data_IF_972977097047
#
_entry.id   IF_972977097047
#
_cell.length_a   1.000
_cell.length_b   1.000
_cell.length_c   1.000
_cell.angle_alpha   90.00
_cell.angle_beta   90.00
_cell.angle_gamma   90.00
#
_symmetry.space_group_name_H-M   'P 1'
#
loop_
_entity.id
_entity.type
_entity.pdbx_description
1 polymer ?
#
# COMPACT_ATOMS: atom_id res chain seq x y z
N UNK A 1 -1.10 2.16 -25.66
CA UNK A 1 -0.02 1.03 -25.25
C UNK A 1 -0.82 0.58 -24.11
N UNK A 2 0.15 -0.58 -23.19
CA UNK A 2 -0.25 -0.90 -22.30
C UNK A 2 0.72 -0.01 -21.28
N UNK A 3 -0.08 -0.14 -19.67
CA UNK A 3 0.61 1.10 -19.07
C UNK A 3 0.98 0.17 -17.94
N UNK A 4 2.08 0.70 -17.01
CA UNK A 4 2.91 0.21 -15.94
C UNK A 4 2.79 1.47 -14.95
N UNK A 5 2.55 0.88 -13.58
CA UNK A 5 2.56 1.75 -12.71
C UNK A 5 3.51 1.42 -11.19
N UNK A 6 4.31 2.29 -11.41
CA UNK A 6 5.31 2.15 -10.04
C UNK A 6 5.50 3.51 -9.21
N UNK A 7 5.62 3.27 -7.47
CA UNK A 7 5.73 4.15 -6.65
C UNK A 7 7.00 3.37 -5.54
N UNK A 8 8.24 3.83 -5.90
CA UNK A 8 9.05 3.54 -4.94
C UNK A 8 9.19 5.10 -4.13
N UNK A 9 9.18 5.42 -2.74
CA UNK A 9 9.87 5.97 -1.87
C UNK A 9 11.05 5.57 -1.16
N UNK A 10 12.31 6.35 -0.97
CA UNK A 10 13.74 6.22 -0.48
C UNK A 10 13.85 7.23 -0.72
N UNK A 11 15.65 7.05 0.86
CA UNK A 11 16.04 8.09 1.61
C UNK A 11 17.01 8.84 0.61
N UNK A 12 17.01 10.16 -0.29
CA UNK A 12 17.75 10.71 -0.39
C UNK A 12 19.28 10.68 -0.15
N UNK A 13 19.50 10.28 0.98
CA UNK A 13 21.45 10.39 1.51
C UNK A 13 21.00 8.52 1.47
N UNK A 14 20.16 7.63 1.33
CA UNK A 14 20.55 6.15 0.71
C UNK A 14 20.32 5.53 2.53
N UNK A 15 20.30 5.91 3.63
CA UNK A 15 19.96 5.24 4.56
C UNK A 15 18.16 5.66 5.19
N UNK A 16 17.76 4.59 5.41
CA UNK A 16 16.74 4.45 6.52
C UNK A 16 17.09 4.38 7.87
N UNK A 17 16.39 5.59 8.51
CA UNK A 17 16.37 5.54 10.15
C UNK A 17 15.21 6.43 10.72
N UNK A 18 15.40 5.74 12.00
CA UNK A 18 14.27 6.67 12.74
C UNK A 18 12.90 6.54 12.56
N UNK A 19 12.34 8.26 12.36
CA UNK A 19 10.45 7.70 11.87
C UNK A 19 10.73 7.42 10.53
N UNK A 20 11.31 7.74 9.70
CA UNK A 20 11.57 7.64 7.84
C UNK A 20 11.14 6.05 8.01
N UNK A 21 12.14 5.34 8.57
CA UNK A 21 12.11 3.83 8.30
C UNK A 21 11.06 3.32 9.18
N UNK A 22 10.71 3.69 10.18
CA UNK A 22 9.33 3.04 10.91
C UNK A 22 7.78 3.20 10.19
N UNK A 23 7.69 4.53 9.94
CA UNK A 23 6.64 4.55 8.35
C UNK A 23 6.80 4.12 7.41
N UNK A 24 7.65 3.67 6.72
CA UNK A 24 8.69 2.81 5.37
C UNK A 24 8.27 1.12 5.98
N UNK A 25 8.23 1.18 6.82
CA UNK A 25 7.70 -0.55 7.28
C UNK A 25 6.56 -1.08 7.36
N UNK A 26 6.00 0.10 7.91
CA UNK A 26 4.49 -0.20 7.98
C UNK A 26 3.77 -0.29 6.45
N UNK A 27 4.31 0.71 5.55
CA UNK A 27 3.44 0.84 4.40
C UNK A 27 4.28 -0.73 3.78
N UNK A 28 5.39 -0.63 3.95
CA UNK A 28 5.77 -2.11 3.48
C UNK A 28 5.05 -3.78 3.59
N UNK A 29 4.67 -3.66 4.97
CA UNK A 29 4.05 -4.63 5.65
C UNK A 29 2.91 -4.56 5.13
N UNK A 30 1.66 -3.04 4.77
CA UNK A 30 0.65 -3.41 4.56
C UNK A 30 0.20 -3.46 3.22
N UNK A 31 1.58 -3.28 2.00
CA UNK A 31 1.68 -3.63 0.61
C UNK A 31 1.84 -5.26 0.55
N UNK A 32 2.69 -5.53 1.09
CA UNK A 32 3.23 -7.11 1.23
C UNK A 32 1.35 -8.25 1.30
N UNK A 33 0.67 -7.62 2.98
CA UNK A 33 -0.46 -8.59 2.77
C UNK A 33 -1.72 -8.09 2.03
N UNK A 34 -1.68 -6.82 1.38
CA UNK A 34 -2.50 -6.76 0.37
C UNK A 34 -2.33 -7.50 -1.28
N UNK A 35 -0.92 -7.48 -1.55
CA UNK A 35 -0.34 -8.40 -2.42
C UNK A 35 -1.01 -9.67 -2.23
N UNK A 36 -1.06 -10.18 -1.06
CA UNK A 36 -1.10 -11.57 -0.77
C UNK A 36 -2.89 -11.69 -0.48
N UNK A 37 -3.61 -10.90 -0.91
CA UNK A 37 -5.06 -10.49 -0.93
C UNK A 37 -5.74 -10.87 -2.42
N UNK A 38 -4.33 -10.49 -3.28
CA UNK A 38 -4.46 -10.42 -4.87
C UNK A 38 -4.57 -11.82 -5.30
N UNK A 39 -5.73 -12.76 -5.17
CA UNK A 39 -5.96 -14.12 -5.83
C UNK A 39 -7.58 -14.18 -6.38
N UNK A 40 -7.14 -15.46 -7.08
CA UNK A 40 -8.72 -16.28 -7.62
C UNK A 40 -9.89 -15.86 -6.28
N UNK A 41 -10.94 -16.02 -6.58
CA UNK A 41 -12.38 -15.70 -5.86
C UNK A 41 -12.11 -14.77 -4.74
N UNK A 42 -11.35 -14.12 -4.00
CA UNK A 42 -11.17 -12.77 -3.24
C UNK A 42 -11.65 -11.79 -4.01
N UNK A 43 -12.30 -10.76 -2.97
CA UNK A 43 -13.30 -9.73 -3.78
C UNK A 43 -11.81 -8.69 -4.31
N UNK A 44 -11.86 -7.88 -4.89
CA UNK A 44 -11.22 -6.59 -5.61
C UNK A 44 -11.09 -5.69 -4.08
N UNK A 45 -11.97 -5.72 -3.24
CA UNK A 45 -11.95 -4.58 -2.15
C UNK A 45 -11.21 -5.56 -1.23
N UNK A 46 -10.69 -6.62 -0.80
CA UNK A 46 -9.91 -7.51 0.02
C UNK A 46 -8.53 -6.95 0.15
N UNK A 47 -7.90 -6.61 -1.11
CA UNK A 47 -6.32 -6.41 -0.95
C UNK A 47 -6.45 -4.97 -0.30
N UNK A 48 -7.80 -3.98 -0.32
CA UNK A 48 -7.89 -2.55 0.10
C UNK A 48 -8.33 -2.97 2.14
N UNK A 49 -9.10 -3.71 2.38
CA UNK A 49 -9.71 -3.79 3.66
C UNK A 49 -8.29 -4.61 4.31
N UNK A 50 -6.99 -5.63 3.87
CA UNK A 50 -6.02 -6.53 4.21
C UNK A 50 -5.25 -4.94 4.38
N UNK A 51 -4.82 -3.63 3.32
CA UNK A 51 -3.80 -2.67 3.72
C UNK A 51 -4.38 -1.75 5.05
N UNK A 52 -5.47 -1.51 5.03
CA UNK A 52 -6.06 -0.82 5.93
C UNK A 52 -5.76 -1.12 7.38
N UNK A 53 -6.36 -2.54 7.35
CA UNK A 53 -5.99 -3.24 8.74
C UNK A 53 -4.37 -2.98 8.73
N UNK A 54 -3.49 -3.49 8.48
CA UNK A 54 -1.90 -3.35 8.83
C UNK A 54 -1.47 -2.19 9.07
N UNK A 55 -1.94 -0.89 8.27
CA UNK A 55 -1.87 0.09 8.57
C UNK A 55 -2.44 0.88 9.64
N UNK A 56 -3.78 0.64 10.16
CA UNK A 56 -4.20 1.10 11.07
C UNK A 56 -3.74 0.77 12.73
N UNK A 57 -3.08 -0.95 12.31
CA UNK A 57 -2.38 -0.88 13.23
C UNK A 57 -1.22 -0.56 13.87
N UNK A 58 -0.43 -0.26 12.42
CA UNK A 58 1.06 0.41 12.64
C UNK A 58 0.71 1.92 13.18
N UNK A 59 -0.06 2.53 12.28
CA UNK A 59 -0.67 3.71 13.01
C UNK A 59 -0.98 4.02 15.02
N UNK A 60 -1.44 2.73 15.06
CA UNK A 60 -1.54 2.80 17.02
C UNK A 60 -0.46 2.90 17.42
N UNK A 61 0.44 1.68 16.48
CA UNK A 61 1.85 1.33 17.43
C UNK A 61 2.63 2.84 17.56
N UNK A 62 2.61 3.18 16.40
CA UNK A 62 3.01 4.58 16.17
C UNK A 62 3.03 5.85 16.61
N UNK A 63 1.34 5.70 17.36
CA UNK A 63 1.03 7.10 18.12
C UNK A 63 0.69 7.64 17.12
N UNK A 64 0.24 7.51 15.90
CA UNK A 64 -0.53 8.69 15.14
C UNK A 64 -2.24 8.46 15.17
N UNK A 65 -2.48 7.31 15.75
CA UNK A 65 -3.74 7.15 16.09
C UNK A 65 -3.91 7.05 17.86
N UNK A 66 -5.26 6.73 18.08
CA UNK A 66 -5.70 6.01 19.50
C UNK A 66 -6.50 5.50 19.26
N UNK A 67 -6.86 4.14 20.14
CA UNK A 67 -8.14 3.56 20.50
C UNK A 67 -7.54 1.72 19.66
N UNK A 68 -8.86 1.33 19.33
CA UNK A 68 -8.81 -0.07 18.99
C UNK A 68 -8.45 -0.05 17.87
N UNK A 69 -7.80 -1.53 16.70
CA UNK A 69 -7.88 -1.21 15.47
C UNK A 69 -9.31 -1.01 14.60
N UNK A 70 -10.28 -1.84 15.24
CA UNK A 70 -11.91 -2.18 14.71
C UNK A 70 -12.35 -1.29 14.82
N UNK A 71 -11.87 -0.51 15.68
CA UNK A 71 -13.16 1.05 15.87
C UNK A 71 -12.33 2.23 15.26
N UNK A 72 -10.70 2.21 15.17
CA UNK A 72 -10.01 2.88 14.17
C UNK A 72 -10.56 2.93 12.66
N UNK A 73 -10.90 1.56 12.24
CA UNK A 73 -11.49 1.70 11.22
C UNK A 73 -12.90 1.21 10.37
N UNK A 74 -13.40 1.32 11.59
CA UNK A 74 -14.90 1.69 11.59
C UNK A 74 -15.21 3.28 12.05
N UNK A 75 -14.46 4.08 12.67
CA UNK A 75 -15.05 5.60 12.25
C UNK A 75 -13.92 6.23 11.31
N UNK A 76 -13.15 5.80 10.01
CA UNK A 76 -12.41 6.06 9.10
C UNK A 76 -11.44 7.03 9.80
N UNK A 77 -10.84 6.88 10.80
CA UNK A 77 -9.81 8.06 11.44
C UNK A 77 -8.48 7.96 10.96
N UNK A 78 -8.12 6.36 10.31
CA UNK A 78 -7.06 7.08 9.06
C UNK A 78 -7.19 7.57 7.91
N UNK A 79 -8.18 7.91 7.41
CA UNK A 79 -8.70 8.29 6.48
C UNK A 79 -7.31 9.84 6.42
N UNK A 80 -7.23 10.28 7.38
CA UNK A 80 -6.87 11.55 7.78
C UNK A 80 -5.07 11.23 7.14
N UNK A 81 -4.56 10.01 7.26
CA UNK A 81 -3.13 9.38 7.02
C UNK A 81 -2.62 8.64 5.64
N UNK A 82 -4.10 8.30 5.45
CA UNK A 82 -4.79 7.37 4.11
C UNK A 82 -6.07 7.43 3.35
N UNK A 83 -5.57 8.42 2.67
CA UNK A 83 -6.78 8.65 2.02
C UNK A 83 -7.76 8.35 0.90
N UNK A 84 -6.94 7.01 -0.23
CA UNK A 84 -6.91 6.54 -1.37
C UNK A 84 -7.17 4.96 -1.10
N UNK A 85 -7.91 5.08 -2.25
CA UNK A 85 -7.59 3.37 -2.29
C UNK A 85 -6.51 2.21 -2.33
N UNK A 86 -6.61 0.92 -2.23
CA UNK A 86 -4.96 0.83 -2.22
C UNK A 86 -4.50 -0.04 -3.84
N UNK A 87 -5.67 0.52 -4.80
CA UNK A 87 -5.33 -0.18 -5.97
C UNK A 87 -6.76 0.14 -7.03
N UNK A 88 -5.94 0.34 -8.37
CA UNK A 88 -6.92 -0.03 -9.42
C UNK A 88 -6.73 -1.38 -10.59
N UNK A 89 -7.47 -1.08 -11.16
CA UNK A 89 -7.18 -1.96 -12.91
C UNK A 89 -6.37 -1.21 -13.54
N UNK A 90 -5.34 -2.03 -13.98
CA UNK A 90 -4.44 -1.78 -15.07
C UNK A 90 -4.40 -2.42 -16.16
N UNK A 91 -4.51 -2.07 -17.39
CA UNK A 91 -4.19 -2.17 -19.02
C UNK A 91 -3.61 -1.17 -19.96
N UNK A 92 -4.98 -1.33 -20.63
CA UNK A 92 -4.52 0.03 -21.68
C UNK A 92 -4.52 1.33 -21.43
N UNK A 93 -5.14 1.84 -20.22
CA UNK A 93 -4.91 2.79 -19.58
C UNK A 93 -4.40 2.35 -18.35
N UNK A 94 -4.36 3.77 -17.31
CA UNK A 94 -3.05 3.16 -16.39
C UNK A 94 -4.44 3.37 -15.25
N UNK A 95 -5.78 3.77 -14.98
CA UNK A 95 -6.96 3.37 -14.41
C UNK A 95 -7.71 3.07 -15.38
N UNK A 96 -7.84 1.42 -15.65
CA UNK A 96 -8.11 0.77 -16.23
C UNK A 96 -10.13 0.90 -16.59
N UNK A 97 -10.24 0.12 -17.85
CA UNK A 97 -11.96 0.18 -18.11
C UNK A 97 -12.20 -1.70 -16.99
N UNK A 98 -13.52 -1.62 -16.13
CA UNK A 98 -13.90 -2.57 -15.88
C UNK A 98 -15.12 -2.37 -14.32
N UNK A 99 -15.57 -2.85 -14.60
CA UNK A 99 -16.73 -2.53 -12.81
C UNK A 99 -16.16 -3.44 -11.83
N UNK A 100 -15.74 -2.39 -10.81
CA UNK A 100 -15.32 -3.13 -9.84
C UNK A 100 -16.24 -3.79 -8.61
N UNK A 101 -17.56 -3.21 -8.62
CA UNK A 101 -18.64 -3.85 -7.86
C UNK A 101 -18.79 -2.60 -7.04
N UNK A 102 -19.34 -2.54 -6.10
CA UNK A 102 -19.67 -2.10 -5.16
C UNK A 102 -19.74 -2.62 -3.47
N UNK A 103 -20.12 -2.03 -2.66
CA UNK A 103 -20.39 -2.46 -1.29
C UNK A 103 -21.72 -3.83 -1.00
N UNK A 104 -21.36 -4.82 -0.47
CA UNK A 104 -21.98 -6.00 -0.60
C UNK A 104 -21.55 -6.75 -1.86
N UNK A 105 -21.34 -6.14 -2.98
CA UNK A 105 -21.43 -6.77 -4.31
C UNK A 105 -19.87 -6.24 -5.02
N UNK A 106 -18.70 -6.95 -4.26
CA UNK A 106 -17.67 -6.58 -4.98
C UNK A 106 -17.37 -7.16 -5.83
N UNK A 107 -16.18 -6.75 -7.05
CA UNK A 107 -15.77 -7.81 -8.66
C UNK A 107 -15.19 -9.12 -7.75
N UNK A 108 -15.41 -10.55 -7.86
CA UNK A 108 -14.22 -11.33 -7.33
C UNK A 108 -13.09 -11.28 -8.65
N UNK A 109 -11.88 -11.56 -8.37
CA UNK A 109 -11.22 -11.48 -8.72
C UNK A 109 -10.76 -13.01 -9.56
N UNK A 110 -10.56 -12.68 -10.77
CA UNK A 110 -10.30 -14.27 -11.78
C UNK A 110 -9.08 -13.96 -11.94
N UNK A 111 -8.01 -15.04 -12.67
CA UNK A 111 -6.97 -15.42 -13.28
C UNK A 111 -7.19 -14.36 -14.77
N UNK A 112 -5.91 -13.63 -14.79
CA UNK A 112 -5.81 -12.55 -16.20
C UNK A 112 -6.48 -11.41 -15.72
N UNK A 113 -6.89 -10.77 -14.60
CA UNK A 113 -7.06 -9.41 -14.20
C UNK A 113 -5.79 -8.67 -13.59
N UNK A 114 -5.74 -8.03 -13.81
CA UNK A 114 -4.18 -6.82 -13.63
C UNK A 114 -4.73 -5.96 -12.51
N UNK A 115 -4.32 -5.49 -11.34
CA UNK A 115 -4.52 -4.49 -10.55
C UNK A 115 -3.04 -3.59 -10.10
N UNK A 116 -2.85 -2.33 -9.58
CA UNK A 116 -1.99 -2.15 -8.68
C UNK A 116 -2.16 -2.36 -7.45
N UNK A 117 -1.04 -2.48 -6.68
CA UNK A 117 -1.28 -2.43 -4.84
C UNK A 117 -0.54 -1.37 -4.17
N UNK A 118 -0.64 -0.31 -3.87
CA UNK A 118 -0.15 1.37 -3.95
C UNK A 118 -1.04 1.62 -2.45
N UNK A 119 -0.37 1.03 -1.06
CA UNK A 119 -0.99 1.32 0.23
C UNK A 119 0.37 2.48 0.43
N UNK A 120 -0.30 3.77 1.01
CA UNK A 120 0.73 4.63 1.90
C UNK A 120 -0.16 5.41 2.77
N UNK A 121 0.88 6.24 3.79
CA UNK A 121 0.82 7.24 4.60
C UNK A 121 1.54 8.72 4.52
N UNK A 122 0.89 9.25 4.65
CA UNK A 122 0.83 10.70 4.43
C UNK A 122 0.55 11.81 5.65
N UNK A 123 1.81 11.91 6.80
CA UNK A 123 1.54 12.88 7.60
C UNK A 123 1.85 13.71 7.64
N UNK A 124 0.65 14.57 7.56
CA UNK A 124 0.46 16.57 7.96
C UNK A 124 1.12 16.80 8.83
N UNK A 125 1.51 18.11 9.27
CA UNK A 125 1.79 18.66 10.43
C UNK A 125 0.63 19.15 11.32
N UNK A 126 0.65 18.56 12.81
CA UNK A 126 -0.04 18.94 14.07
C UNK A 126 -0.12 18.57 14.83
N UNK A 127 -1.07 19.68 16.04
CA UNK A 127 -0.68 19.57 17.64
C UNK A 127 -1.32 18.22 17.48
N UNK A 128 -2.20 17.20 17.31
CA UNK A 128 -2.30 16.00 18.23
C UNK A 128 -1.18 15.04 17.51
N UNK A 129 -0.18 14.94 16.13
CA UNK A 129 0.47 14.18 15.83
C UNK A 129 1.96 14.06 15.96
N UNK A 130 3.02 13.14 16.44
CA UNK A 130 3.58 13.36 16.89
C UNK A 130 4.65 14.14 15.99
N UNK A 131 5.33 14.87 16.53
CA UNK A 131 6.24 16.01 15.60
C UNK A 131 7.25 15.43 14.40
N UNK A 132 7.95 14.27 15.01
CA UNK A 132 9.01 13.02 14.17
C UNK A 132 8.43 12.80 13.13
N UNK A 133 6.84 12.65 12.79
CA UNK A 133 6.39 11.88 11.69
C UNK A 133 5.82 13.14 10.78
N UNK A 134 6.23 14.50 11.05
CA UNK A 134 5.77 15.68 10.46
C UNK A 134 6.53 15.87 9.05
N UNK A 135 5.43 15.93 8.27
CA UNK A 135 5.63 15.63 6.00
C UNK A 135 6.81 14.26 5.55
N UNK A 136 6.21 13.71 6.30
CA UNK A 136 7.11 12.33 5.89
C UNK A 136 5.65 12.01 5.05
N UNK A 137 6.04 11.78 3.44
CA UNK A 137 4.90 10.72 2.42
C UNK A 137 5.45 9.50 1.83
N UNK A 138 5.43 8.50 1.91
CA UNK A 138 5.60 7.07 1.91
C UNK A 138 4.26 6.49 0.84
N UNK A 139 4.39 6.06 -0.26
CA UNK A 139 4.04 5.00 -1.07
C UNK A 139 4.92 3.96 -1.91
N UNK A 140 4.52 2.64 -1.77
CA UNK A 140 4.72 1.55 -2.51
C UNK A 140 4.01 0.86 -3.15
N UNK A 141 4.42 0.74 -4.23
CA UNK A 141 3.21 0.08 -4.99
C UNK A 141 3.81 -0.49 -6.34
N UNK A 142 2.78 -1.60 -6.71
CA UNK A 142 3.51 -2.87 -7.68
C UNK A 142 2.09 -3.20 -8.55
N UNK A 143 2.22 -3.63 -9.62
CA UNK A 143 1.40 -4.22 -10.52
C UNK A 143 1.38 -6.02 -10.41
N UNK A 144 -0.14 -5.98 -10.08
CA UNK A 144 -0.29 -7.68 -10.02
C UNK A 144 -0.92 -8.04 -10.93
N UNK A 145 -0.78 -9.43 -11.16
CA UNK A 145 -1.72 -9.91 -11.87
C UNK A 145 -2.21 -11.18 -11.48
N UNK A 146 -3.42 -11.28 -11.32
CA UNK A 146 -3.97 -12.43 -10.80
C UNK A 146 -3.48 -14.04 -11.59
N UNK A 147 -3.15 -14.72 -10.94
CA UNK A 147 -2.74 -15.79 -11.74
C UNK A 147 -3.79 -17.52 -11.22
N UNK A 148 -4.16 -18.32 -11.75
CA UNK A 148 -4.77 -19.79 -11.11
C UNK A 148 -4.70 -19.90 -9.93
N UNK A 149 -2.97 -20.07 -9.23
CA UNK A 149 -2.97 -20.58 -7.73
C UNK A 149 -2.55 -18.92 -6.80
N UNK A 150 -2.77 -17.74 -7.42
CA UNK A 150 -2.40 -16.43 -6.33
C UNK A 150 -2.18 -15.38 -7.84
N UNK A 151 -1.42 -14.78 -7.52
CA UNK A 151 -0.62 -13.71 -8.17
C UNK A 151 0.80 -13.29 -8.76
N UNK A 152 1.34 -12.45 -9.46
CA UNK A 152 2.13 -12.57 -9.95
C UNK A 152 2.25 -11.21 -9.85
N UNK A 153 3.82 -10.80 -8.89
CA UNK A 153 4.03 -9.31 -9.03
C UNK A 153 5.08 -8.87 -9.94
N UNK A 154 4.51 -8.21 -11.29
CA UNK A 154 4.69 -7.70 -12.30
C UNK A 154 6.65 -6.90 -12.27
N UNK A 155 6.92 -6.02 -11.20
CA UNK A 155 7.17 -4.90 -11.02
C UNK A 155 8.15 -5.37 -9.99
N UNK A 156 8.56 -6.74 -9.56
CA UNK A 156 9.28 -7.19 -8.60
C UNK A 156 10.77 -6.72 -8.48
N UNK A 157 10.74 -6.31 -9.43
CA UNK A 157 12.33 -5.93 -9.99
C UNK A 157 12.74 -4.70 -9.63
N UNK A 158 12.33 -3.81 -9.66
CA UNK A 158 12.28 -2.79 -8.74
C UNK A 158 12.28 -3.03 -7.07
N UNK A 159 13.81 -2.58 -6.24
CA UNK A 159 13.68 -3.47 -5.03
C UNK A 159 12.42 -2.43 -3.73
N UNK A 160 12.05 -2.83 -2.87
CA UNK A 160 11.41 -2.15 -1.42
C UNK A 160 11.49 -2.50 0.18
N UNK A 161 12.56 -3.91 -0.28
CA UNK A 161 12.85 -4.54 0.86
C UNK A 161 13.83 -3.14 1.20
N UNK A 162 14.46 -2.25 2.61
CA UNK A 162 14.97 -1.53 3.17
C UNK A 162 16.56 -1.88 2.81
N UNK A 163 16.99 -3.10 2.78
CA UNK A 163 17.83 -3.69 2.48
C UNK A 163 18.70 -3.68 1.37
N UNK A 164 17.59 -3.74 0.14
CA UNK A 164 17.71 -3.86 -0.98
C UNK A 164 18.12 -2.83 -1.85
N UNK A 165 17.28 -1.68 -0.81
CA UNK A 165 17.02 -0.04 -1.14
C UNK A 165 18.90 0.23 -0.99
N UNK A 166 18.94 0.15 0.04
CA UNK A 166 19.94 0.61 0.71
C UNK A 166 21.59 -0.22 0.25
N UNK A 167 21.28 -1.26 -0.18
CA UNK A 167 22.61 -2.17 -1.14
C UNK A 167 22.65 -1.63 -2.57
N UNK A 168 21.41 -0.99 -2.86
CA UNK A 168 21.63 -0.50 -4.11
C UNK A 168 22.25 1.13 -4.59
N UNK A 169 21.74 1.31 -3.58
CA UNK A 169 22.15 3.03 -3.07
C UNK A 169 23.55 3.20 -2.81
N UNK A 170 23.91 2.04 -2.17
CA UNK A 170 25.62 1.98 -1.91
C UNK A 170 26.10 1.99 -3.45
N UNK A 171 25.99 1.25 -4.08
CA UNK A 171 26.50 0.53 -5.20
C UNK A 171 26.38 1.64 -6.54
N UNK A 172 25.83 2.76 -6.29
CA UNK A 172 25.55 3.81 -7.12
C UNK A 172 26.30 4.78 -7.07
#
# INVERSE_FOLDING_TARGET
GYASDITRTFPVDGHFEGPRKALYEVVLAAQVRAIEAVRPGNRFSDAHDAAVRVLVRGMLDLGLLQGEVDGAIESGAYKRFYMHRTGHWLGLDVHDAGDYGAEGNWQPLVPGMVTTVEPGLYVRPADDVPERFWNIGIRIEDDVLVTPDGNEVLTAAAPKAIEDIEALMRAA
#
